data_IF_293279685784
#
_entry.id   IF_293279685784
#
_cell.length_a   1.000
_cell.length_b   1.000
_cell.length_c   1.000
_cell.angle_alpha   90.00
_cell.angle_beta   90.00
_cell.angle_gamma   90.00
#
_symmetry.space_group_name_H-M   'P 1'
#
loop_
_entity.id
_entity.type
_entity.pdbx_description
1 polymer ?
#
# COMPACT_ATOMS: atom_id res chain seq x y z
N UNK A 1 -13.40 17.25 7.95
CA UNK A 1 -13.48 15.86 8.52
C UNK A 1 -12.75 15.25 8.32
N UNK A 2 -11.96 14.07 8.06
CA UNK A 2 -11.11 13.40 6.95
C UNK A 2 -12.38 11.92 6.65
N UNK A 3 -12.27 11.91 5.23
CA UNK A 3 -13.05 11.29 4.48
C UNK A 3 -13.71 10.12 5.05
N UNK A 4 -12.94 9.34 5.81
CA UNK A 4 -13.39 7.82 5.85
C UNK A 4 -14.27 8.02 7.56
N UNK A 5 -13.91 9.12 8.31
CA UNK A 5 -14.62 9.54 9.65
C UNK A 5 -16.01 9.83 8.56
N UNK A 6 -16.62 10.77 7.98
CA UNK A 6 -17.14 10.95 6.88
C UNK A 6 -18.19 10.35 6.71
N UNK A 7 -17.73 9.25 6.19
CA UNK A 7 -18.42 7.95 5.69
C UNK A 7 -19.05 7.11 6.69
N UNK A 8 -18.40 7.24 7.87
CA UNK A 8 -18.37 6.66 9.30
C UNK A 8 -19.53 7.05 9.83
N UNK A 9 -19.81 8.20 9.57
CA UNK A 9 -20.77 8.99 10.34
C UNK A 9 -21.88 9.27 9.94
N UNK A 10 -22.19 9.20 8.16
CA UNK A 10 -22.64 9.51 7.49
C UNK A 10 -24.55 8.43 7.84
N UNK A 11 -25.34 9.47 8.42
CA UNK A 11 -26.85 8.79 8.63
C UNK A 11 -27.32 8.29 7.00
N UNK A 12 -26.98 8.34 5.83
CA UNK A 12 -27.62 8.13 4.77
C UNK A 12 -27.65 5.95 4.48
N UNK A 13 -27.12 5.36 5.42
CA UNK A 13 -26.72 4.05 5.16
C UNK A 13 -27.44 3.39 6.06
N UNK A 14 -28.89 3.63 5.99
CA UNK A 14 -30.00 2.74 6.41
C UNK A 14 -29.94 1.86 5.38
N UNK A 15 -29.51 0.22 5.81
CA UNK A 15 -29.13 -0.91 4.96
C UNK A 15 -30.71 -1.04 4.43
N UNK A 16 -30.56 -1.39 2.84
CA UNK A 16 -31.36 -1.63 2.00
C UNK A 16 -31.16 -2.97 2.26
N UNK A 17 -32.34 -4.23 2.16
CA UNK A 17 -31.57 -5.64 2.87
C UNK A 17 -31.31 -6.43 1.12
N UNK A 18 -30.54 -5.98 0.04
CA UNK A 18 -30.00 -6.55 -1.00
C UNK A 18 -29.56 -8.04 -0.35
N UNK A 19 -30.43 -9.05 -0.70
CA UNK A 19 -30.40 -10.66 -1.27
C UNK A 19 -29.51 -11.27 -1.48
N UNK A 20 -28.57 -11.88 -1.46
CA UNK A 20 -27.70 -12.72 -1.59
C UNK A 20 -26.30 -12.80 -0.70
N UNK A 21 -26.15 -14.19 0.45
CA UNK A 21 -24.85 -14.80 0.74
C UNK A 21 -23.86 -13.85 1.17
N UNK A 22 -24.38 -13.14 2.08
CA UNK A 22 -23.15 -12.96 2.79
C UNK A 22 -22.12 -13.26 3.67
N UNK A 23 -20.79 -13.54 2.80
CA UNK A 23 -19.36 -14.21 3.57
C UNK A 23 -19.30 -13.35 4.69
N UNK A 24 -19.49 -14.02 5.84
CA UNK A 24 -18.93 -13.74 7.54
C UNK A 24 -17.82 -12.28 7.21
N UNK A 25 -18.82 -11.35 6.93
CA UNK A 25 -18.01 -9.65 7.50
C UNK A 25 -19.17 -8.98 8.28
N UNK A 26 -18.81 -8.97 9.11
CA UNK A 26 -19.29 -8.54 10.91
C UNK A 26 -18.19 -7.65 11.70
N UNK A 27 -16.99 -7.88 11.55
CA UNK A 27 -16.07 -7.82 12.76
C UNK A 27 -14.57 -7.05 12.29
N UNK A 28 -14.55 -7.07 10.85
CA UNK A 28 -12.97 -6.70 10.07
C UNK A 28 -13.50 -5.60 8.81
N UNK A 29 -14.48 -5.03 9.22
CA UNK A 29 -14.80 -3.71 8.23
C UNK A 29 -14.62 -2.29 8.46
N UNK A 30 -13.92 -1.88 8.08
CA UNK A 30 -12.89 -0.33 8.69
C UNK A 30 -13.58 0.65 8.92
N UNK A 31 -14.81 0.65 8.11
CA UNK A 31 -16.00 1.60 8.42
C UNK A 31 -17.00 1.72 9.83
N UNK A 32 -16.98 0.07 10.59
CA UNK A 32 -17.59 -0.15 11.45
C UNK A 32 -17.00 0.11 12.72
N UNK A 33 -15.37 -0.03 12.06
CA UNK A 33 -14.57 -0.17 13.35
C UNK A 33 -14.31 1.61 13.85
N UNK A 34 -13.94 2.19 12.57
CA UNK A 34 -14.12 3.83 13.14
C UNK A 34 -14.99 4.18 13.80
N UNK A 35 -16.07 3.68 13.75
CA UNK A 35 -17.67 4.97 14.50
C UNK A 35 -17.14 4.31 16.15
N UNK A 36 -16.78 3.16 16.23
CA UNK A 36 -15.93 2.52 18.09
C UNK A 36 -14.60 3.27 18.30
N UNK A 37 -14.22 3.87 17.02
CA UNK A 37 -12.96 4.05 17.69
C UNK A 37 -13.05 5.64 18.54
N UNK A 38 -11.75 5.17 19.66
CA UNK A 38 -11.18 6.64 20.22
C UNK A 38 -9.86 6.47 20.53
N UNK A 39 -9.13 7.59 20.15
CA UNK A 39 -7.62 7.98 19.22
C UNK A 39 -7.23 8.09 20.60
N UNK A 40 -6.17 6.93 21.03
CA UNK A 40 -4.95 7.31 21.76
C UNK A 40 -3.53 7.92 21.57
N UNK A 41 -3.69 8.40 20.56
CA UNK A 41 -2.26 8.84 19.97
C UNK A 41 -2.38 10.38 19.78
N UNK A 42 -1.68 11.14 19.73
CA UNK A 42 -1.79 12.79 19.30
C UNK A 42 -2.06 12.61 17.64
N UNK A 43 -1.83 11.96 16.74
CA UNK A 43 -1.75 11.74 15.96
C UNK A 43 -3.50 11.08 15.47
N UNK A 44 -4.46 10.72 16.01
CA UNK A 44 -5.30 9.97 16.26
C UNK A 44 -6.63 11.30 16.75
N UNK A 45 -5.89 12.00 17.82
CA UNK A 45 -7.09 12.59 18.39
C UNK A 45 -7.00 14.16 17.25
N UNK A 46 -5.87 14.08 16.12
CA UNK A 46 -5.93 15.45 15.66
C UNK A 46 -6.78 15.40 14.26
N UNK A 47 -6.95 13.91 13.87
CA UNK A 47 -7.61 13.56 12.85
C UNK A 47 -9.12 13.01 13.10
N UNK A 48 -9.48 12.83 14.26
CA UNK A 48 -10.51 13.10 15.27
C UNK A 48 -11.34 14.39 15.11
N UNK A 49 -10.35 15.29 15.89
CA UNK A 49 -10.62 16.59 15.68
C UNK A 49 -11.09 17.14 14.14
N UNK A 50 -10.96 16.53 13.19
CA UNK A 50 -10.85 17.20 11.78
C UNK A 50 -9.58 18.11 11.73
N UNK A 51 -8.77 17.76 12.29
CA UNK A 51 -7.68 19.09 12.09
C UNK A 51 -6.52 18.49 10.83
N UNK A 52 -6.58 17.53 10.67
CA UNK A 52 -5.79 16.47 9.87
C UNK A 52 -7.03 15.72 8.70
N UNK A 53 -7.47 16.14 7.67
CA UNK A 53 -7.85 15.60 6.51
C UNK A 53 -7.22 14.99 5.73
N UNK A 54 -6.16 15.25 5.35
CA UNK A 54 -5.76 14.04 3.98
C UNK A 54 -4.37 13.61 4.87
N UNK A 55 -3.74 12.71 4.29
CA UNK A 55 -3.04 11.64 4.27
C UNK A 55 -1.23 12.63 4.15
N UNK A 56 -1.76 13.27 3.77
CA UNK A 56 -0.42 13.84 3.05
C UNK A 56 -0.26 15.28 4.74
N UNK A 57 -1.33 15.43 4.87
CA UNK A 57 -1.43 16.39 6.31
C UNK A 57 -0.38 15.28 7.26
N UNK A 58 -1.23 14.36 7.27
CA UNK A 58 -0.81 13.21 8.48
C UNK A 58 1.09 13.17 8.59
N UNK A 59 1.75 12.87 6.91
CA UNK A 59 2.78 12.77 6.88
C UNK A 59 3.80 14.63 7.14
N UNK A 60 2.93 15.14 7.04
CA UNK A 60 3.98 16.39 6.87
C UNK A 60 4.17 17.16 8.22
N UNK A 61 2.48 16.44 9.84
CA UNK A 61 2.78 16.46 10.57
C UNK A 61 4.37 15.87 11.20
N UNK A 62 4.85 15.04 10.64
CA UNK A 62 6.08 14.11 11.46
C UNK A 62 5.98 12.98 12.27
N UNK A 63 4.53 12.91 12.63
CA UNK A 63 3.92 12.35 13.68
C UNK A 63 3.95 10.31 13.39
N UNK A 64 4.10 9.62 14.33
CA UNK A 64 4.43 8.47 13.55
C UNK A 64 2.98 8.15 13.53
N UNK A 65 2.60 7.11 13.31
CA UNK A 65 1.31 6.48 12.34
C UNK A 65 1.39 5.56 13.54
N UNK A 66 0.86 5.13 14.42
CA UNK A 66 0.54 3.90 15.42
C UNK A 66 -0.92 3.22 15.49
N UNK A 67 -1.76 3.75 14.97
CA UNK A 67 -3.38 3.41 15.00
C UNK A 67 -3.68 3.22 13.65
N UNK A 68 -4.41 1.81 13.01
CA UNK A 68 -4.56 1.78 11.71
C UNK A 68 -5.64 2.55 11.67
N UNK A 69 -6.31 2.63 12.77
CA UNK A 69 -7.86 3.89 12.37
C UNK A 69 -7.64 4.79 11.72
N UNK A 70 -6.58 5.44 12.05
CA UNK A 70 -5.95 6.59 11.37
C UNK A 70 -5.38 6.84 9.80
N UNK A 71 -5.53 5.49 9.35
CA UNK A 71 -5.03 5.23 8.09
C UNK A 71 -6.38 5.05 7.18
N UNK A 72 -7.36 4.15 7.86
CA UNK A 72 -8.75 3.98 7.58
C UNK A 72 -9.73 5.31 7.65
N UNK A 73 -9.46 5.92 8.40
CA UNK A 73 -10.28 7.41 8.28
C UNK A 73 -9.54 8.58 7.26
N UNK A 74 -8.15 8.31 6.97
CA UNK A 74 -7.80 9.17 5.88
C UNK A 74 -8.08 8.95 4.52
N UNK A 75 -7.59 7.07 4.15
CA UNK A 75 -7.84 6.82 3.40
C UNK A 75 -9.06 5.45 3.75
N UNK A 76 -10.23 5.72 3.02
CA UNK A 76 -11.34 4.82 2.98
C UNK A 76 -11.09 3.99 1.60
N UNK A 77 -10.71 3.75 0.74
CA UNK A 77 -10.73 3.00 -0.42
C UNK A 77 -9.35 2.54 -0.51
N UNK A 78 -9.25 1.43 0.91
CA UNK A 78 -8.31 0.85 0.73
C UNK A 78 -8.49 -0.93 0.20
N UNK A 79 -8.04 -1.16 -0.75
CA UNK A 79 -7.42 -2.55 -0.93
C UNK A 79 -6.33 -3.30 -0.93
N UNK A 80 -7.14 -4.71 -0.24
CA UNK A 80 -6.04 -5.41 0.27
C UNK A 80 -5.68 -6.81 -0.82
N UNK A 81 -4.15 -7.03 -0.79
CA UNK A 81 -4.10 -8.34 -1.39
C UNK A 81 -3.22 -9.24 -0.54
N UNK A 82 -3.58 -10.41 -0.39
CA UNK A 82 -2.24 -11.55 -0.06
C UNK A 82 -1.29 -11.86 -1.23
N UNK A 83 0.07 -12.01 -1.21
CA UNK A 83 0.81 -12.19 -2.12
C UNK A 83 1.33 -13.26 -1.81
N UNK A 84 1.19 -14.14 -0.71
CA UNK A 84 2.24 -15.19 -0.34
C UNK A 84 1.65 -15.73 0.99
N UNK A 85 1.12 -16.80 1.36
CA UNK A 85 1.33 -17.72 2.36
C UNK A 85 2.48 -19.13 2.80
N UNK A 86 2.76 -18.91 3.51
CA UNK A 86 4.23 -19.84 3.81
C UNK A 86 3.48 -20.21 5.22
N UNK A 87 3.93 -21.97 5.22
CA UNK A 87 4.01 -22.51 6.33
C UNK A 87 5.42 -22.50 6.95
N UNK A 88 5.36 -22.05 7.94
CA UNK A 88 7.01 -22.16 8.59
C UNK A 88 7.13 -22.81 9.84
N UNK A 89 7.78 -23.88 10.42
CA UNK A 89 8.26 -24.78 11.45
C UNK A 89 9.05 -24.75 11.96
N UNK A 90 9.06 -24.60 13.41
CA UNK A 90 10.29 -24.95 14.27
C UNK A 90 10.69 -26.11 14.95
N UNK A 91 11.46 -26.70 15.34
CA UNK A 91 11.82 -28.32 15.87
C UNK A 91 11.85 -28.11 17.63
N UNK A 92 10.97 -28.80 17.96
CA UNK A 92 11.15 -28.59 19.91
C UNK A 92 11.32 -30.34 20.00
N UNK A 93 11.23 -30.66 21.40
CA UNK A 93 11.63 -31.66 22.00
C UNK A 93 10.24 -32.67 21.94
N UNK A 94 9.29 -32.20 21.77
CA UNK A 94 7.45 -32.40 21.69
C UNK A 94 7.39 -32.42 20.40
N UNK A 95 8.03 -32.45 19.24
CA UNK A 95 7.58 -32.54 17.79
C UNK A 95 7.66 -31.19 17.20
N UNK A 96 7.28 -30.62 15.79
CA UNK A 96 7.21 -29.77 15.40
C UNK A 96 6.16 -28.82 14.97
N UNK A 97 6.37 -27.75 15.97
CA UNK A 97 5.64 -26.30 16.04
C UNK A 97 5.68 -25.48 14.86
N UNK A 98 4.18 -25.67 14.13
CA UNK A 98 4.03 -24.87 12.76
C UNK A 98 3.12 -23.50 13.25
N UNK A 99 3.64 -22.41 12.34
CA UNK A 99 2.85 -21.40 12.50
C UNK A 99 3.13 -20.84 10.81
N UNK A 100 1.96 -20.23 10.44
CA UNK A 100 1.94 -19.09 9.25
C UNK A 100 2.63 -17.72 8.87
N UNK A 101 3.17 -18.00 8.06
CA UNK A 101 4.02 -16.41 7.51
C UNK A 101 2.91 -16.16 6.40
N UNK A 102 2.84 -14.58 6.56
CA UNK A 102 1.92 -14.07 5.75
C UNK A 102 2.35 -12.81 4.93
N UNK A 103 2.50 -12.42 3.52
CA UNK A 103 2.30 -11.17 3.46
C UNK A 103 1.31 -10.48 2.27
N UNK A 104 1.51 -9.54 2.87
CA UNK A 104 -0.38 -8.92 2.39
C UNK A 104 0.45 -7.24 2.14
N UNK A 105 -0.08 -6.83 1.09
CA UNK A 105 -0.15 -5.64 0.14
C UNK A 105 -1.44 -5.02 0.22
N UNK A 106 -1.64 -3.36 0.36
CA UNK A 106 -2.41 -3.08 0.81
C UNK A 106 -2.77 -1.50 -0.21
N UNK A 107 -3.33 -1.19 -1.25
CA UNK A 107 -3.26 0.11 -1.54
C UNK A 107 -4.77 0.27 -2.20
N UNK A 108 -4.48 1.56 -2.63
CA UNK A 108 -5.93 2.68 -3.09
C UNK A 108 -5.69 2.54 -4.77
N UNK A 109 -4.99 2.36 -5.46
CA UNK A 109 -4.69 1.85 -6.95
C UNK A 109 -4.62 3.33 -7.05
N UNK A 110 -3.58 4.61 -6.33
CA UNK A 110 -3.83 6.28 -6.69
C UNK A 110 -2.95 6.66 -5.71
N UNK A 111 -1.52 6.31 -5.88
CA UNK A 111 -0.54 6.54 -5.20
C UNK A 111 -0.25 6.25 -3.42
N UNK A 112 -0.91 5.09 -3.22
CA UNK A 112 -0.29 4.76 -1.94
C UNK A 112 -0.62 3.46 -1.94
N UNK A 113 0.24 2.89 -1.09
CA UNK A 113 1.00 1.64 -1.11
C UNK A 113 1.50 1.35 -0.06
N UNK A 114 1.29 -0.01 0.76
CA UNK A 114 1.32 -0.41 2.36
C UNK A 114 1.99 -2.04 1.98
N UNK A 115 3.11 -2.03 2.25
CA UNK A 115 3.70 -3.59 2.08
C UNK A 115 3.68 -4.24 4.21
N UNK A 116 3.05 -5.55 3.98
CA UNK A 116 3.08 -6.03 5.43
C UNK A 116 3.46 -7.78 5.75
N UNK A 117 4.29 -7.71 6.69
CA UNK A 117 4.46 -9.33 6.83
C UNK A 117 4.01 -9.58 8.23
N UNK A 118 2.87 -10.64 8.48
CA UNK A 118 3.03 -11.00 10.12
C UNK A 118 3.23 -12.26 10.11
N UNK A 119 3.31 -12.94 11.23
CA UNK A 119 3.39 -14.92 11.49
C UNK A 119 2.11 -14.96 12.68
N UNK A 120 1.34 -15.91 12.47
CA UNK A 120 0.69 -16.44 14.09
C UNK A 120 0.34 -17.86 13.68
N UNK A 121 -0.60 -18.76 14.30
CA UNK A 121 -0.62 -20.02 14.47
C UNK A 121 -1.58 -19.75 13.66
N UNK A 122 -2.57 -19.40 13.49
CA UNK A 122 -3.41 -19.76 12.69
C UNK A 122 -3.51 -18.58 11.05
N UNK A 123 -4.12 -19.44 10.11
CA UNK A 123 -3.73 -18.57 8.58
C UNK A 123 -4.52 -16.74 9.28
N UNK A 124 -6.05 -17.13 9.62
CA UNK A 124 -6.45 -16.00 8.77
C UNK A 124 -6.24 -14.63 10.18
N UNK A 125 -6.08 -15.48 11.43
CA UNK A 125 -5.37 -14.31 12.17
C UNK A 125 -3.68 -13.62 11.59
N UNK A 126 -3.14 -14.12 10.47
CA UNK A 126 -1.89 -13.80 10.20
C UNK A 126 -2.06 -13.36 9.26
N UNK A 127 -3.17 -13.61 8.08
CA UNK A 127 -3.77 -12.22 7.34
C UNK A 127 -4.47 -11.09 7.37
N UNK A 128 -4.84 -10.89 9.11
CA UNK A 128 -5.18 -9.76 9.54
C UNK A 128 -4.13 -8.97 10.40
N UNK A 129 -3.25 -9.80 10.68
CA UNK A 129 -1.98 -9.03 10.78
C UNK A 129 -1.12 -8.52 10.01
N UNK A 130 -1.29 -8.98 9.19
CA UNK A 130 -0.28 -8.96 8.87
C UNK A 130 -0.85 -7.37 7.36
N UNK A 131 -2.36 -7.49 7.08
CA UNK A 131 -2.94 -6.45 6.51
C UNK A 131 -3.06 -4.88 7.63
N UNK A 132 -2.58 -5.68 9.06
CA UNK A 132 -3.12 -4.40 9.82
C UNK A 132 -1.34 -3.59 9.79
N UNK A 133 -0.16 -4.34 9.73
CA UNK A 133 1.15 -3.99 9.58
C UNK A 133 1.47 -3.35 7.86
N UNK A 134 0.79 -3.60 7.08
CA UNK A 134 0.73 -2.98 5.95
C UNK A 134 0.00 -1.64 5.89
N UNK A 135 -1.00 -1.78 6.44
CA UNK A 135 -1.71 -0.24 6.45
C UNK A 135 -0.91 0.62 7.58
N UNK A 136 -0.49 0.21 8.76
CA UNK A 136 0.50 0.84 8.94
C UNK A 136 2.12 1.72 8.37
N UNK A 137 2.30 0.52 7.66
CA UNK A 137 3.78 0.96 6.40
C UNK A 137 2.94 1.66 5.05
N UNK A 138 2.16 2.16 4.86
CA UNK A 138 1.72 3.08 4.01
C UNK A 138 2.93 3.76 3.25
N UNK A 139 2.96 4.20 2.72
CA UNK A 139 3.90 5.01 1.54
C UNK A 139 3.03 5.77 0.36
N UNK A 140 3.29 6.77 0.31
CA UNK A 140 2.81 7.77 -1.17
C UNK A 140 3.69 7.58 -2.46
N UNK A 141 3.72 7.51 -3.26
CA UNK A 141 4.60 6.58 -4.35
C UNK A 141 4.24 8.22 -5.39
N UNK A 142 5.37 8.23 -5.97
CA UNK A 142 5.35 9.52 -6.97
C UNK A 142 4.99 8.40 -8.26
N UNK A 143 4.55 9.51 -9.08
CA UNK A 143 4.22 8.57 -10.36
C UNK A 143 4.10 10.08 -11.88
N UNK A 144 4.87 9.44 -12.52
CA UNK A 144 4.43 10.62 -13.69
C UNK A 144 4.64 9.68 -15.38
N UNK A 145 5.49 10.72 -15.98
CA UNK A 145 5.61 10.66 -17.18
C UNK A 145 7.20 10.62 -17.81
N UNK A 146 8.24 9.55 -17.57
CA UNK A 146 9.70 9.99 -18.09
C UNK A 146 10.16 8.64 -19.18
N UNK A 147 9.25 8.30 -20.08
CA UNK A 147 9.54 7.19 -21.23
C UNK A 147 9.65 8.51 -21.58
N UNK A 148 10.68 7.97 -22.93
CA UNK A 148 11.48 8.62 -23.93
C UNK A 148 10.31 8.61 -25.32
N UNK A 149 10.24 7.59 -25.06
CA UNK A 149 8.94 7.31 -26.45
C UNK A 149 7.52 7.87 -26.24
N UNK A 150 7.63 8.52 -24.66
CA UNK A 150 6.02 8.91 -24.64
C UNK A 150 5.59 10.36 -25.36
N UNK A 151 4.95 10.85 -25.57
CA UNK A 151 4.73 12.44 -25.73
C UNK A 151 3.86 13.18 -24.32
N UNK A 152 4.49 14.50 -24.57
CA UNK A 152 4.45 15.18 -23.77
C UNK A 152 2.79 15.17 -22.85
N UNK A 153 2.75 14.96 -21.27
CA UNK A 153 1.34 14.63 -20.86
C UNK A 153 1.47 13.82 -19.19
N UNK A 154 0.56 13.74 -18.34
CA UNK A 154 0.22 13.46 -17.24
C UNK A 154 0.37 11.48 -17.28
N UNK A 155 1.22 10.87 -16.57
CA UNK A 155 1.95 9.94 -16.84
C UNK A 155 1.14 8.71 -15.43
N UNK A 156 0.90 7.71 -15.68
CA UNK A 156 0.70 7.25 -14.50
C UNK A 156 2.14 5.79 -14.14
N UNK A 157 3.44 6.24 -14.96
CA UNK A 157 4.56 5.44 -14.82
C UNK A 157 5.58 6.03 -14.03
N UNK A 158 6.37 5.26 -13.51
CA UNK A 158 7.46 5.57 -12.59
C UNK A 158 7.96 6.86 -13.31
N UNK A 159 8.36 7.90 -12.58
CA UNK A 159 9.36 9.24 -13.49
C UNK A 159 10.77 9.03 -13.94
N UNK A 160 11.44 7.88 -12.88
CA UNK A 160 12.97 8.11 -13.95
C UNK A 160 13.33 5.80 -13.23
N UNK A 161 14.62 6.21 -13.45
CA UNK A 161 14.79 5.05 -13.61
C UNK A 161 15.31 5.00 -11.84
N UNK A 162 14.90 3.71 -11.21
CA UNK A 162 14.84 3.31 -10.00
C UNK A 162 15.60 1.71 -9.47
N UNK A 163 16.08 2.03 -8.60
CA UNK A 163 16.53 0.53 -8.03
C UNK A 163 15.92 -0.06 -6.47
N UNK A 164 15.24 -1.11 -6.23
CA UNK A 164 14.78 -1.60 -4.89
C UNK A 164 16.23 -2.66 -4.63
N UNK A 165 16.28 -2.82 -3.29
CA UNK A 165 16.87 -4.56 -3.30
C UNK A 165 16.55 -4.98 -1.76
N UNK A 166 15.96 -6.16 -2.08
CA UNK A 166 15.68 -6.67 -0.80
C UNK A 166 16.90 -8.39 -0.52
N UNK A 167 17.20 -8.38 0.08
CA UNK A 167 18.49 -9.02 0.39
C UNK A 167 19.61 -9.30 -0.91
N UNK A 168 19.09 -10.65 -1.68
CA UNK A 168 20.30 -10.56 -3.01
C UNK A 168 18.88 -10.43 -4.11
N UNK A 169 17.82 -10.08 -3.77
CA UNK A 169 17.01 -9.87 -5.07
C UNK A 169 16.94 -8.25 -5.29
N UNK A 170 17.17 -8.01 -6.47
CA UNK A 170 17.54 -6.35 -7.32
C UNK A 170 16.16 -6.59 -7.83
N UNK A 171 15.42 -5.00 -8.39
CA UNK A 171 14.40 -4.90 -9.02
C UNK A 171 14.79 -3.38 -9.71
N UNK A 172 14.93 -3.46 -10.80
CA UNK A 172 15.20 -1.88 -11.01
C UNK A 172 13.58 -1.84 -11.80
N UNK A 173 13.32 -0.75 -11.72
CA UNK A 173 11.96 0.04 -12.36
C UNK A 173 12.41 0.96 -13.54
N UNK A 174 11.64 1.31 -14.25
CA UNK A 174 12.40 1.86 -15.90
C UNK A 174 10.96 2.49 -16.36
N UNK A 175 11.20 3.54 -16.44
CA UNK A 175 9.72 4.62 -16.79
C UNK A 175 9.44 3.23 -18.57
N UNK A 176 8.13 3.39 -18.75
CA UNK A 176 7.74 2.63 -19.88
C UNK A 176 6.43 3.93 -20.61
N UNK A 177 6.17 3.98 -22.30
CA UNK A 177 5.60 4.42 -22.55
C UNK A 177 3.91 4.03 -22.30
N UNK A 178 2.97 5.10 -22.47
CA UNK A 178 1.68 4.57 -21.74
C UNK A 178 0.88 3.48 -22.63
N UNK A 179 0.51 2.33 -22.39
CA UNK A 179 -0.02 1.01 -22.90
C UNK A 179 0.86 0.07 -22.76
N UNK A 180 2.09 0.25 -22.37
CA UNK A 180 3.03 -1.33 -22.21
C UNK A 180 2.34 -1.85 -20.95
N UNK A 181 1.66 -1.74 -20.64
CA UNK A 181 1.28 -2.34 -18.86
C UNK A 181 2.48 -2.69 -18.34
N UNK A 182 2.23 -3.14 -17.15
CA UNK A 182 2.80 -3.68 -15.89
C UNK A 182 3.89 -4.78 -16.36
N UNK A 183 5.36 -5.02 -17.26
CA UNK A 183 6.29 -5.75 -17.63
C UNK A 183 7.09 -6.21 -16.09
N UNK A 184 6.06 -6.89 -15.30
CA UNK A 184 7.01 -7.20 -14.12
C UNK A 184 6.33 -9.16 -14.00
N UNK A 185 7.21 -9.57 -13.00
CA UNK A 185 6.76 -10.95 -12.31
C UNK A 185 5.59 -10.56 -11.23
N UNK A 186 4.39 -11.65 -11.50
CA UNK A 186 3.44 -11.26 -10.63
C UNK A 186 3.23 -10.76 -9.21
N UNK A 187 4.13 -11.77 -8.63
CA UNK A 187 4.17 -10.67 -7.25
C UNK A 187 4.80 -9.05 -6.77
N UNK A 188 5.65 -8.24 -8.17
CA UNK A 188 5.67 -7.22 -8.58
C UNK A 188 4.78 -6.42 -9.17
N UNK A 189 3.72 -7.26 -9.98
CA UNK A 189 2.47 -6.59 -10.59
C UNK A 189 1.61 -5.91 -9.57
N UNK A 190 1.06 -7.18 -8.31
CA UNK A 190 0.46 -6.99 -7.22
C UNK A 190 0.54 -5.57 -6.62
N UNK A 191 1.94 -5.67 -6.44
CA UNK A 191 2.73 -4.07 -5.76
C UNK A 191 2.70 -2.73 -6.51
N UNK A 192 2.86 -2.99 -7.70
CA UNK A 192 2.69 -1.92 -8.71
C UNK A 192 1.22 -1.33 -8.87
N UNK A 193 0.13 -2.28 -9.29
CA UNK A 193 -0.68 -2.35 -9.71
C UNK A 193 -1.71 -1.65 -8.34
N UNK A 194 -1.83 -1.98 -7.34
CA UNK A 194 -2.34 -1.40 -5.65
C UNK A 194 -1.23 0.23 -5.80
N UNK A 195 -0.51 0.05 -6.18
CA UNK A 195 0.23 1.79 -6.10
C UNK A 195 -0.05 2.74 -7.04
N UNK A 196 -1.36 2.23 -7.67
CA UNK A 196 -1.54 3.20 -9.23
C UNK A 196 -0.81 3.11 -10.39
N UNK A 197 0.40 2.33 -10.71
CA UNK A 197 1.39 2.15 -11.29
C UNK A 197 1.04 1.57 -12.70
N UNK A 198 0.56 2.09 -14.10
CA UNK A 198 -0.14 1.44 -15.16
C UNK A 198 0.73 0.86 -16.05
N UNK A 199 1.86 1.38 -16.21
CA UNK A 199 3.61 1.17 -17.34
C UNK A 199 4.49 1.28 -16.31
N UNK A 200 5.61 0.35 -16.28
CA UNK A 200 6.69 -0.03 -16.08
C UNK A 200 7.77 -1.41 -17.13
N UNK A 201 8.63 -0.68 -17.34
CA UNK A 201 9.36 -1.47 -17.69
C UNK A 201 10.62 -1.92 -16.44
N UNK A 202 10.58 -3.75 -16.17
CA UNK A 202 11.25 -4.15 -15.11
C UNK A 202 12.63 -4.53 -15.21
N UNK A 203 13.59 -4.69 -14.93
CA UNK A 203 14.78 -5.67 -14.84
C UNK A 203 15.09 -6.22 -13.14
N UNK A 204 15.22 -7.27 -13.72
CA UNK A 204 15.30 -8.02 -12.29
C UNK A 204 16.32 -9.09 -12.11
N UNK A 205 17.34 -8.77 -11.04
CA UNK A 205 18.60 -9.55 -10.76
C UNK A 205 18.28 -10.59 -8.99
N UNK A 206 18.93 -11.05 -9.28
CA UNK A 206 19.00 -12.97 -8.18
C UNK A 206 18.35 -13.21 -8.12
N UNK A 207 18.14 -13.49 -6.75
CA UNK A 207 16.90 -14.99 -6.56
C UNK A 207 15.18 -13.99 -6.11
N UNK A 208 14.58 -14.48 -7.76
CA UNK A 208 13.56 -13.97 -7.60
C UNK A 208 12.26 -14.66 -7.00
N UNK A 209 13.21 -16.33 -7.22
CA UNK A 209 11.90 -17.52 -6.25
C UNK A 209 11.44 -16.91 -5.07
N UNK A 210 11.86 -16.21 -4.13
CA UNK A 210 11.84 -15.80 -2.72
C UNK A 210 10.38 -14.55 -2.95
N UNK A 211 9.36 -14.52 -3.09
CA UNK A 211 8.36 -13.74 -3.64
C UNK A 211 8.71 -13.02 -2.09
N UNK A 212 8.52 -13.17 -0.78
CA UNK A 212 8.76 -12.14 -0.22
C UNK A 212 9.89 -10.85 -0.56
N UNK A 213 11.45 -11.52 -0.28
CA UNK A 213 12.42 -10.52 -0.83
C UNK A 213 11.86 -9.66 -2.02
N UNK A 214 11.58 -10.65 -3.23
CA UNK A 214 10.69 -9.79 -4.40
C UNK A 214 9.69 -8.56 -4.25
N UNK A 215 8.92 -8.87 -3.16
CA UNK A 215 7.83 -7.93 -2.92
C UNK A 215 8.38 -6.96 -2.05
N UNK A 216 9.37 -7.24 -1.29
CA UNK A 216 9.82 -6.09 -0.28
C UNK A 216 11.32 -5.69 -1.57
N UNK A 217 11.89 -5.89 -2.23
CA UNK A 217 12.30 -5.21 -3.70
C UNK A 217 11.51 -4.19 -4.09
N UNK A 218 10.62 -4.76 -4.57
CA UNK A 218 9.92 -3.94 -5.65
C UNK A 218 9.33 -2.78 -4.39
N UNK A 219 8.46 -3.04 -3.22
CA UNK A 219 8.33 -1.95 -2.56
C UNK A 219 9.42 -0.90 -1.99
N UNK A 220 10.46 -1.38 -1.52
CA UNK A 220 11.85 -0.32 -1.25
C UNK A 220 12.23 0.53 -2.97
N UNK A 221 11.80 -0.19 -4.05
CA UNK A 221 12.22 1.04 -5.29
C UNK A 221 11.32 2.21 -5.49
N UNK A 222 10.19 1.63 -4.46
CA UNK A 222 9.26 3.45 -4.78
C UNK A 222 10.00 3.74 -3.41
N UNK A 223 10.12 3.33 -2.38
CA UNK A 223 10.07 4.25 -1.37
C UNK A 223 11.90 5.25 -2.00
N UNK A 224 12.56 4.57 -2.75
CA UNK A 224 13.71 5.60 -2.82
C UNK A 224 13.64 6.59 -3.78
N UNK A 225 12.11 5.99 -5.09
CA UNK A 225 11.79 6.94 -5.25
C UNK A 225 11.60 8.44 -4.98
N UNK A 226 11.16 8.17 -3.84
CA UNK A 226 10.79 9.30 -2.74
C UNK A 226 11.38 10.25 -2.20
N UNK A 227 12.89 9.35 -2.22
CA UNK A 227 14.09 9.42 -1.81
C UNK A 227 14.83 10.49 -2.12
N UNK A 228 14.67 10.03 -3.74
CA UNK A 228 15.16 11.02 -4.81
C UNK A 228 15.15 12.58 -4.62
N UNK A 229 16.14 13.43 -4.81
CA UNK A 229 15.97 14.74 -4.93
C UNK A 229 15.83 15.09 -6.84
N UNK A 230 14.55 15.80 -6.56
CA UNK A 230 14.21 16.13 -7.59
C UNK A 230 13.91 17.73 -7.76
N UNK A 231 14.16 18.26 -8.86
CA UNK A 231 14.15 19.83 -8.93
C UNK A 231 12.78 20.28 -9.72
N UNK A 232 12.45 20.98 -9.41
CA UNK A 232 11.09 21.58 -9.56
C UNK A 232 10.86 21.71 -11.17
N UNK A 233 11.79 22.04 -12.08
CA UNK A 233 11.92 21.59 -13.21
C UNK A 233 11.76 20.66 -13.89
N UNK A 234 12.02 19.31 -13.74
CA UNK A 234 12.25 18.14 -13.75
C UNK A 234 10.85 17.58 -13.20
N UNK A 235 10.88 17.82 -12.06
CA UNK A 235 8.90 17.83 -11.48
C UNK A 235 7.67 18.07 -12.55
N UNK A 236 8.06 19.30 -13.25
CA UNK A 236 7.27 19.58 -13.97
C UNK A 236 7.46 19.02 -15.65
N UNK A 237 8.43 18.98 -15.84
CA UNK A 237 8.56 18.28 -17.53
C UNK A 237 8.19 16.83 -17.53
N UNK A 238 8.13 16.09 -16.15
CA UNK A 238 7.88 14.49 -16.07
C UNK A 238 6.44 14.44 -15.50
N UNK A 239 5.46 15.82 -15.41
CA UNK A 239 4.42 15.75 -14.73
C UNK A 239 4.43 14.85 -13.24
N UNK A 240 5.28 14.91 -12.59
CA UNK A 240 5.39 14.48 -11.14
C UNK A 240 4.42 14.58 -10.11
N UNK A 241 3.25 13.90 -9.73
CA UNK A 241 2.82 13.84 -8.85
C UNK A 241 2.89 12.90 -7.94
N UNK A 242 2.56 13.78 -6.71
CA UNK A 242 3.02 12.36 -5.52
C UNK A 242 1.61 12.38 -4.26
N UNK A 243 1.33 10.81 -4.21
CA UNK A 243 0.14 10.88 -3.67
C UNK A 243 -1.00 10.79 -4.49
N UNK A 244 -2.18 10.75 -3.98
CA UNK A 244 -3.66 10.96 -4.57
C UNK A 244 -3.10 12.00 -5.74
N UNK A 245 -3.87 11.96 -7.07
CA UNK A 245 -4.34 12.98 -7.85
C UNK A 245 -6.01 13.41 -7.50
N UNK A 246 -5.26 14.70 -6.99
CA UNK A 246 -6.32 16.07 -6.37
C UNK A 246 -6.59 15.78 -8.11
N UNK A 247 -8.21 16.03 -8.06
CA UNK A 247 -8.70 16.71 -9.04
C UNK A 247 -9.37 17.68 -8.65
#
# INVERSE_FOLDING_TARGET
MAPGLIQAFNPEEVEEPTDGRRRGKGQDDPIVNLRSWTPKTRLGNAVMAGQIVTFEQAIASKLPIREVEVVDALIPNLEDEIIKVNMVQRMTDSGRRVRFNVMACVGNKDGYVGLGMAKAKEVSQAIRKAITAAKLNIISVQRGNGSWESSTGPGTSVPFKINGRSASTRVTLMPAAKGKGLVIGETGKKVLDLAGITDVLSRTKGQTRTTINYAAATFNALKNLNITRITNQQREKLYINKGRMFE
#
